data_IF_013386478306
#
_entry.id   IF_013386478306
#
_cell.length_a   1.000
_cell.length_b   1.000
_cell.length_c   1.000
_cell.angle_alpha   90.00
_cell.angle_beta   90.00
_cell.angle_gamma   90.00
#
_symmetry.space_group_name_H-M   'P 1'
#
loop_
_entity.id
_entity.type
_entity.pdbx_description
1 polymer ?
#
# COMPACT_ATOMS: atom_id res chain seq x y z
N UNK A 1 2.45 -16.80 -0.32
CA UNK A 1 1.56 -16.48 -1.53
C UNK A 1 2.69 -14.54 -2.16
N UNK A 2 3.24 -14.45 -1.18
CA UNK A 2 3.78 -13.11 -1.87
C UNK A 2 4.98 -13.40 -2.76
N UNK A 3 5.72 -14.36 -1.61
CA UNK A 3 7.50 -14.68 -2.11
C UNK A 3 7.16 -15.37 -2.97
N UNK A 4 6.57 -16.32 -3.88
CA UNK A 4 6.17 -16.68 -5.30
C UNK A 4 5.79 -16.24 -6.45
N UNK A 5 5.58 -15.00 -5.95
CA UNK A 5 4.44 -13.82 -7.07
C UNK A 5 4.90 -12.24 -7.57
N UNK A 6 5.72 -12.15 -6.55
CA UNK A 6 6.21 -10.59 -6.56
C UNK A 6 7.13 -10.07 -7.83
N UNK A 7 7.71 -11.18 -8.01
CA UNK A 7 8.89 -11.29 -9.79
C UNK A 7 8.15 -11.11 -10.69
N UNK A 8 7.21 -12.04 -10.91
CA UNK A 8 6.45 -11.63 -12.17
C UNK A 8 5.83 -10.27 -12.01
N UNK A 9 4.68 -9.83 -11.15
CA UNK A 9 4.07 -8.70 -10.70
C UNK A 9 5.33 -7.61 -10.69
N UNK A 10 6.17 -7.61 -10.33
CA UNK A 10 7.21 -6.39 -10.63
C UNK A 10 7.29 -6.19 -11.99
N UNK A 11 7.56 -7.01 -12.52
CA UNK A 11 8.38 -7.50 -13.94
C UNK A 11 7.23 -6.64 -15.20
N UNK A 12 5.98 -6.91 -14.79
CA UNK A 12 4.76 -6.97 -14.96
C UNK A 12 4.00 -5.51 -15.00
N UNK A 13 3.87 -4.86 -13.49
CA UNK A 13 3.29 -3.69 -13.42
C UNK A 13 4.15 -2.55 -12.96
N UNK A 14 5.40 -2.50 -13.47
CA UNK A 14 6.34 -1.70 -13.28
C UNK A 14 6.89 -1.59 -11.29
N UNK A 15 7.61 -0.48 -11.09
CA UNK A 15 8.17 -0.68 -9.98
C UNK A 15 7.18 0.22 -9.33
N UNK A 16 5.87 0.10 -9.00
CA UNK A 16 4.85 0.11 -8.12
C UNK A 16 3.89 -0.69 -8.15
N UNK A 17 3.83 -1.54 -7.14
CA UNK A 17 2.28 -2.60 -7.05
C UNK A 17 1.33 -2.06 -6.67
N UNK A 18 0.97 -0.59 -6.29
CA UNK A 18 0.02 -0.06 -5.97
C UNK A 18 -1.06 0.77 -6.72
N UNK A 19 -2.16 0.84 -6.28
CA UNK A 19 -2.48 1.80 -7.11
C UNK A 19 -2.31 3.55 -7.36
N UNK A 20 -3.17 3.93 -8.09
CA UNK A 20 -2.66 5.39 -9.69
C UNK A 20 -3.63 5.95 -8.59
N UNK A 21 -3.88 7.01 -9.15
CA UNK A 21 -4.30 8.62 -8.42
C UNK A 21 -4.45 9.38 -9.65
N UNK A 22 -5.80 9.42 -10.35
CA UNK A 22 -6.44 10.21 -11.41
C UNK A 22 -7.20 11.09 -11.45
N UNK A 23 -6.68 12.19 -10.87
CA UNK A 23 -7.55 13.62 -10.56
C UNK A 23 -8.97 14.03 -11.26
N UNK A 24 -9.16 13.22 -12.39
CA UNK A 24 -10.25 13.78 -12.77
C UNK A 24 -11.18 12.43 -13.03
N UNK A 25 -10.31 11.13 -11.91
CA UNK A 25 -11.13 9.99 -12.32
C UNK A 25 -11.54 9.20 -13.20
N UNK A 26 -10.37 9.88 -14.37
CA UNK A 26 -10.73 9.32 -15.50
C UNK A 26 -8.98 8.87 -16.20
N UNK A 27 -8.92 7.69 -16.95
CA UNK A 27 -7.65 6.79 -16.92
C UNK A 27 -6.50 8.03 -17.87
N UNK A 28 -6.63 9.02 -17.74
CA UNK A 28 -6.10 10.31 -18.55
C UNK A 28 -4.68 10.15 -19.10
N UNK A 29 -3.68 9.56 -17.67
CA UNK A 29 -2.66 9.46 -17.72
C UNK A 29 -2.31 7.77 -17.67
N UNK A 30 -0.39 7.35 -18.15
CA UNK A 30 -0.55 5.87 -17.95
C UNK A 30 -0.30 5.55 -16.61
N UNK A 31 -0.45 4.53 -15.97
CA UNK A 31 -0.28 3.71 -14.70
C UNK A 31 0.57 4.22 -14.32
N UNK A 32 1.85 4.26 -14.35
CA UNK A 32 3.07 4.36 -13.74
C UNK A 32 3.14 6.52 -13.19
N UNK A 33 2.78 6.68 -14.33
CA UNK A 33 2.57 7.84 -13.51
C UNK A 33 1.45 8.27 -12.86
N UNK A 34 0.41 7.82 -12.60
CA UNK A 34 -0.50 7.35 -11.59
C UNK A 34 0.20 7.09 -10.48
N UNK A 35 0.28 5.87 -10.44
CA UNK A 35 1.05 5.40 -9.34
C UNK A 35 2.24 6.11 -8.44
N UNK A 36 3.00 6.69 -9.11
CA UNK A 36 3.43 8.17 -8.55
C UNK A 36 3.07 9.35 -7.77
N UNK A 37 1.87 9.62 -8.77
CA UNK A 37 0.60 10.15 -8.09
C UNK A 37 -0.01 10.38 -6.73
N UNK A 38 -0.28 8.75 -6.74
CA UNK A 38 -0.87 8.32 -5.42
C UNK A 38 0.48 8.33 -4.42
N UNK A 39 1.74 8.04 -4.82
CA UNK A 39 2.62 7.94 -3.93
C UNK A 39 2.69 9.35 -3.24
N UNK A 40 2.84 10.98 -4.16
CA UNK A 40 2.62 11.85 -4.05
C UNK A 40 1.41 12.19 -3.18
N UNK A 41 0.01 12.22 -3.14
CA UNK A 41 -0.88 12.19 -2.48
C UNK A 41 -0.47 11.86 -1.34
N UNK A 42 -0.13 10.36 -0.73
CA UNK A 42 0.15 10.41 0.43
C UNK A 42 1.25 11.15 1.04
N UNK A 43 2.32 11.53 0.40
CA UNK A 43 3.53 12.28 0.92
C UNK A 43 2.97 13.45 1.44
N UNK A 44 2.02 14.23 0.49
CA UNK A 44 1.17 15.65 1.24
C UNK A 44 0.97 15.82 2.25
N UNK A 45 0.15 14.02 2.63
CA UNK A 45 -0.36 14.10 3.89
C UNK A 45 0.34 13.99 5.10
N UNK A 46 1.77 13.55 4.87
CA UNK A 46 2.43 13.36 6.02
C UNK A 46 3.34 14.50 6.18
N UNK A 47 3.64 14.82 7.45
CA UNK A 47 4.47 16.01 7.88
C UNK A 47 5.77 15.23 8.40
N UNK A 48 6.79 15.23 7.49
CA UNK A 48 8.05 14.90 7.86
C UNK A 48 8.57 15.77 7.25
N UNK A 49 10.19 16.27 7.70
CA UNK A 49 11.34 17.49 7.71
C UNK A 49 12.60 17.16 7.16
N UNK A 50 12.97 17.18 6.35
CA UNK A 50 14.46 16.92 5.79
C UNK A 50 15.11 16.48 7.26
N UNK A 51 15.93 15.16 6.63
CA UNK A 51 16.84 14.91 7.77
C UNK A 51 16.11 13.70 9.23
N UNK A 52 14.54 13.99 9.04
CA UNK A 52 14.01 12.95 9.42
C UNK A 52 14.01 11.62 9.55
N UNK A 53 13.60 10.72 10.41
CA UNK A 53 13.64 9.13 10.04
C UNK A 53 12.19 8.90 9.71
N UNK A 54 11.97 8.21 8.84
CA UNK A 54 10.19 7.82 8.60
C UNK A 54 10.46 6.32 8.69
N UNK A 55 9.06 5.53 8.71
CA UNK A 55 8.90 4.10 9.00
C UNK A 55 7.93 3.74 8.02
N UNK A 56 8.38 2.84 6.43
CA UNK A 56 7.61 2.81 5.33
C UNK A 56 6.93 0.92 5.93
N UNK A 57 5.93 0.79 6.39
CA UNK A 57 5.59 -0.63 6.90
C UNK A 57 4.24 -0.79 5.73
N UNK A 58 5.23 -2.17 5.48
CA UNK A 58 4.58 -2.92 4.06
C UNK A 58 5.32 -2.92 2.60
N UNK A 59 6.45 -1.98 2.92
CA UNK A 59 7.05 -1.17 1.84
C UNK A 59 7.43 -1.74 0.46
N UNK A 60 7.12 -3.19 0.04
CA UNK A 60 7.16 -4.16 -0.91
C UNK A 60 8.46 -4.40 -1.44
N UNK A 61 8.45 -4.12 -2.99
CA UNK A 61 9.67 -3.87 -3.41
C UNK A 61 10.42 -2.26 -3.21
N UNK A 62 10.03 -1.36 -2.54
CA UNK A 62 10.76 -0.82 -1.89
C UNK A 62 10.53 0.76 -2.76
N UNK A 63 10.03 0.62 -3.80
CA UNK A 63 10.06 2.22 -4.48
C UNK A 63 9.41 3.53 -4.18
N UNK A 64 7.91 3.04 -3.70
CA UNK A 64 7.85 4.30 -2.68
C UNK A 64 8.68 4.72 -1.57
N UNK A 65 9.44 3.78 -1.02
CA UNK A 65 10.51 4.53 0.02
C UNK A 65 11.52 5.49 -0.73
N UNK A 66 11.89 5.33 -1.66
CA UNK A 66 13.06 5.45 -2.81
C UNK A 66 13.09 6.78 -3.03
N UNK A 67 11.23 7.02 -3.12
CA UNK A 67 11.05 8.48 -4.03
C UNK A 67 10.73 9.41 -2.77
N UNK A 68 10.05 8.64 -1.33
CA UNK A 68 9.65 9.47 -0.36
C UNK A 68 11.41 9.99 0.55
N UNK A 69 12.28 9.37 0.33
CA UNK A 69 13.55 9.55 0.91
C UNK A 69 14.18 10.87 -0.51
N UNK A 70 14.25 10.61 -1.71
CA UNK A 70 14.76 11.55 -2.74
C UNK A 70 13.77 12.94 -2.58
N UNK A 71 12.71 12.72 -2.39
CA UNK A 71 11.48 13.85 -2.46
C UNK A 71 11.34 14.92 -1.20
N UNK A 72 11.84 14.13 -0.03
CA UNK A 72 11.66 14.66 1.16
C UNK A 72 13.12 15.03 2.02
N UNK A 73 14.28 14.13 1.51
CA UNK A 73 15.80 14.07 2.33
C UNK A 73 15.48 13.68 3.61
N UNK A 74 14.26 12.34 3.88
CA UNK A 74 14.83 12.21 4.86
C UNK A 74 15.45 10.84 4.92
N UNK A 75 15.76 9.93 6.11
CA UNK A 75 15.92 8.75 6.24
C UNK A 75 15.08 7.97 6.22
N UNK A 76 14.98 6.66 5.44
CA UNK A 76 14.05 5.86 5.20
C UNK A 76 13.91 4.57 6.10
N UNK A 77 13.54 3.82 6.82
CA UNK A 77 13.34 1.97 6.93
C UNK A 77 11.94 1.48 6.46
N UNK A 78 12.21 0.46 5.96
CA UNK A 78 10.94 0.00 5.25
C UNK A 78 11.03 -1.58 5.74
N UNK A 79 9.90 -1.78 5.79
CA UNK A 79 9.91 -3.38 6.49
C UNK A 79 8.80 -3.92 6.03
N UNK A 80 9.39 -5.12 5.60
CA UNK A 80 8.42 -6.40 4.91
C UNK A 80 8.20 -7.40 5.40
N UNK A 81 7.27 -8.56 5.38
CA UNK A 81 7.18 -9.63 5.85
C UNK A 81 8.00 -10.19 4.68
N UNK A 82 8.06 -10.44 4.00
CA UNK A 82 8.74 -11.06 2.39
C UNK A 82 10.24 -10.52 2.27
N UNK A 83 11.04 -12.01 2.14
CA UNK A 83 12.34 -12.16 2.61
C UNK A 83 12.94 -11.61 0.92
N UNK A 84 12.49 -12.37 0.06
CA UNK A 84 12.82 -11.66 -1.01
C UNK A 84 12.00 -10.24 -1.79
N UNK A 85 11.03 -9.66 -1.10
CA UNK A 85 10.51 -8.15 -1.16
C UNK A 85 11.56 -7.70 -0.55
N UNK A 86 12.45 -7.64 0.35
CA UNK A 86 14.01 -6.67 1.38
C UNK A 86 14.82 -6.96 0.20
N UNK A 87 14.88 -8.40 -0.58
CA UNK A 87 16.17 -8.37 -0.74
C UNK A 87 16.28 -7.77 -2.10
N UNK A 88 15.14 -7.33 -2.89
CA UNK A 88 15.00 -6.22 -4.55
C UNK A 88 14.72 -4.67 -4.00
N UNK A 89 13.98 -4.53 -2.53
CA UNK A 89 13.93 -3.17 -2.01
C UNK A 89 15.75 -2.47 -1.78
N UNK A 90 16.10 -3.50 -1.21
CA UNK A 90 18.02 -3.22 -1.10
C UNK A 90 18.65 -3.00 -1.96
N UNK A 91 18.56 -4.08 -3.10
CA UNK A 91 19.08 -3.74 -4.03
C UNK A 91 18.75 -2.59 -5.09
N UNK A 92 17.41 -2.24 -5.15
CA UNK A 92 17.16 -1.04 -5.65
C UNK A 92 17.35 0.49 -5.23
N UNK A 93 18.03 0.18 -3.76
CA UNK A 93 18.78 1.23 -2.73
C UNK A 93 20.03 1.54 -3.22
N UNK A 94 20.55 0.37 -3.99
CA UNK A 94 21.87 0.09 -3.70
C UNK A 94 22.28 0.50 -5.23
N UNK A 95 21.44 0.15 -6.41
CA UNK A 95 21.54 0.94 -7.70
C UNK A 95 20.99 2.50 -7.87
N UNK A 96 20.40 2.75 -6.56
CA UNK A 96 19.81 4.03 -6.74
C UNK A 96 20.98 5.01 -6.40
N UNK A 97 22.10 4.36 -5.32
CA UNK A 97 22.96 5.46 -4.49
C UNK A 97 22.32 5.96 -3.21
N UNK A 98 21.29 5.33 -2.67
CA UNK A 98 20.23 5.47 -1.41
C UNK A 98 20.69 4.27 -0.15
N UNK A 99 21.83 3.76 -0.44
CA UNK A 99 21.70 2.54 0.53
C UNK A 99 21.98 3.65 1.80
N UNK A 100 22.57 4.61 2.07
CA UNK A 100 22.77 5.30 3.33
C UNK A 100 21.82 5.92 3.74
N UNK A 101 20.86 6.25 3.16
CA UNK A 101 19.49 6.92 3.39
C UNK A 101 18.15 6.52 3.38
N UNK A 102 18.39 4.88 2.64
CA UNK A 102 17.25 3.92 3.10
C UNK A 102 17.47 2.38 2.68
N UNK A 103 16.67 2.04 3.96
CA UNK A 103 17.27 0.29 4.76
C UNK A 103 15.97 -0.56 4.68
N UNK A 104 16.24 -1.25 3.79
CA UNK A 104 14.99 -2.42 4.64
C UNK A 104 15.21 -3.56 5.29
N UNK A 105 14.08 -3.81 6.43
CA UNK A 105 14.52 -5.29 6.53
C UNK A 105 13.54 -5.91 7.08
N UNK A 106 13.43 -7.12 7.33
CA UNK A 106 12.41 -8.25 7.64
C UNK A 106 11.39 -8.35 8.86
N UNK A 107 10.26 -8.05 9.09
CA UNK A 107 9.51 -7.11 9.77
C UNK A 107 7.94 -7.82 10.09
N UNK A 108 7.57 -7.48 11.55
CA UNK A 108 6.09 -7.95 10.86
C UNK A 108 5.51 -6.62 11.76
N UNK A 109 5.03 -6.04 11.51
CA UNK A 109 4.33 -4.65 11.84
C UNK A 109 3.28 -4.96 12.94
N UNK A 110 3.29 -5.95 13.33
CA UNK A 110 1.93 -6.52 14.52
C UNK A 110 3.30 -6.86 15.54
N UNK A 111 4.40 -6.52 15.71
CA UNK A 111 5.57 -6.95 15.95
C UNK A 111 6.44 -6.12 16.22
N UNK A 112 6.85 -4.72 16.20
CA UNK A 112 7.98 -4.03 15.89
C UNK A 112 9.58 -4.19 16.57
N UNK A 113 9.57 -4.68 15.91
CA UNK A 113 11.68 -5.43 16.76
C UNK A 113 12.09 -3.41 16.64
N UNK A 114 11.71 -2.61 17.37
CA UNK A 114 12.37 -0.96 17.34
C UNK A 114 11.60 -0.74 18.53
N UNK A 115 12.79 0.40 19.17
CA UNK A 115 12.41 1.18 20.14
C UNK A 115 11.36 2.17 20.29
N UNK A 116 10.72 2.25 21.29
CA UNK A 116 9.60 3.52 21.29
C UNK A 116 10.32 4.84 20.56
N UNK A 117 9.61 5.96 20.37
CA UNK A 117 9.91 6.71 19.41
C UNK A 117 11.14 6.94 18.97
N UNK A 118 11.20 5.72 17.84
CA UNK A 118 12.09 5.77 16.92
C UNK A 118 12.48 6.36 15.38
N UNK A 119 11.17 6.71 15.48
CA UNK A 119 10.73 7.11 14.04
C UNK A 119 9.97 8.84 14.05
N UNK A 120 10.52 9.94 13.48
CA UNK A 120 9.46 11.16 13.46
C UNK A 120 8.08 10.88 12.52
N UNK A 121 8.42 10.16 11.34
CA UNK A 121 6.95 9.87 10.97
C UNK A 121 6.71 8.33 10.30
N UNK A 122 5.54 8.01 10.24
CA UNK A 122 5.70 6.72 9.17
C UNK A 122 4.34 6.39 8.05
N UNK A 123 4.65 5.79 7.48
CA UNK A 123 3.39 5.47 6.67
C UNK A 123 3.15 4.10 6.11
N UNK A 124 1.60 3.80 5.48
CA UNK A 124 1.50 2.97 5.39
C UNK A 124 0.47 2.73 3.54
N UNK A 125 0.95 2.08 2.68
CA UNK A 125 0.84 2.10 1.62
C UNK A 125 0.12 0.59 0.89
N UNK A 126 -1.10 0.47 0.93
CA UNK A 126 -1.73 -0.59 0.75
C UNK A 126 -1.26 -1.77 1.44
N UNK A 127 -0.87 -2.12 2.73
CA UNK A 127 -0.25 -2.85 3.73
C UNK A 127 -1.08 -3.13 5.00
N UNK A 128 -1.76 -2.26 5.68
CA UNK A 128 -2.96 -2.42 6.57
C UNK A 128 -3.85 -3.72 6.27
N UNK A 129 -4.44 -3.74 4.95
CA UNK A 129 -5.56 -4.81 4.39
C UNK A 129 -4.60 -6.16 5.00
N UNK A 130 -3.49 -5.94 4.99
CA UNK A 130 -2.79 -7.85 5.20
C UNK A 130 -2.85 -7.91 6.54
N UNK A 131 -2.96 -7.06 7.40
CA UNK A 131 -2.42 -7.76 8.69
C UNK A 131 -4.06 -8.29 9.31
N UNK A 132 -3.71 -9.17 10.10
CA UNK A 132 -4.73 -10.14 10.87
C UNK A 132 -5.51 -9.15 12.48
N UNK A 133 -4.49 -8.33 12.71
CA UNK A 133 -5.05 -7.56 13.85
C UNK A 133 -4.81 -6.01 13.45
N UNK A 134 -5.34 -4.99 12.47
CA UNK A 134 -4.71 -3.84 12.46
C UNK A 134 -4.55 -2.80 13.33
N UNK A 135 -5.86 -3.10 13.94
CA UNK A 135 -5.53 -2.14 15.79
C UNK A 135 -3.68 -2.30 16.06
N UNK A 136 -3.49 -3.89 16.51
CA UNK A 136 -2.04 -3.98 17.14
C UNK A 136 -1.40 -3.56 16.47
N UNK A 137 -1.14 -3.66 14.79
CA UNK A 137 0.02 -2.77 13.96
C UNK A 137 -0.17 -1.26 14.16
N UNK A 138 -1.15 -0.81 14.45
CA UNK A 138 -1.28 0.52 14.92
C UNK A 138 -0.89 1.35 15.99
N UNK A 139 -1.34 0.26 17.23
CA UNK A 139 -0.80 0.48 18.39
C UNK A 139 1.12 0.71 18.32
N UNK A 140 1.70 -0.49 17.65
CA UNK A 140 3.11 -0.52 17.22
C UNK A 140 3.47 0.53 16.12
N UNK A 141 3.03 1.28 15.49
CA UNK A 141 3.09 2.39 15.10
C UNK A 141 3.06 3.85 15.83
N UNK A 142 1.77 3.54 16.35
CA UNK A 142 2.09 4.62 17.84
C UNK A 142 2.98 4.49 18.46
N UNK A 143 3.68 3.43 18.96
CA UNK A 143 4.96 3.29 20.07
C UNK A 143 6.28 3.91 19.33
N UNK A 144 6.63 3.25 18.37
CA UNK A 144 7.68 3.56 17.58
C UNK A 144 7.70 5.09 17.17
N UNK A 145 6.81 5.66 16.90
CA UNK A 145 6.89 6.91 16.63
C UNK A 145 6.70 8.03 17.77
N UNK A 146 7.38 9.05 17.35
CA UNK A 146 7.63 9.67 18.51
C UNK A 146 6.06 10.46 18.64
N UNK A 147 6.09 11.38 19.98
CA UNK A 147 4.89 11.72 20.49
C UNK A 147 5.00 13.62 19.26
N UNK A 148 3.80 14.02 18.83
CA UNK A 148 3.76 14.76 17.75
C UNK A 148 3.95 14.07 16.40
N UNK A 149 4.64 13.17 16.62
CA UNK A 149 5.21 12.43 15.16
C UNK A 149 3.83 12.06 14.21
N UNK A 150 3.90 12.12 12.71
CA UNK A 150 2.70 12.20 11.50
C UNK A 150 2.74 10.26 11.30
N UNK A 151 1.55 10.01 11.02
CA UNK A 151 1.31 9.20 10.40
C UNK A 151 0.16 9.28 9.16
N UNK A 152 0.71 8.72 7.87
CA UNK A 152 0.00 8.42 6.89
C UNK A 152 -1.08 7.11 6.04
N UNK A 153 -1.78 7.23 5.38
CA UNK A 153 -2.40 5.68 5.17
C UNK A 153 -2.95 5.60 3.70
N UNK A 154 -2.63 4.97 2.74
CA UNK A 154 -2.87 4.62 1.91
C UNK A 154 -3.96 3.44 1.78
N UNK A 155 -5.37 3.15 1.41
CA UNK A 155 -5.71 1.51 1.18
C UNK A 155 -6.84 1.17 0.94
N UNK A 156 -7.12 0.12 0.59
CA UNK A 156 -8.57 -0.47 -0.23
C UNK A 156 -9.75 -0.33 0.96
N UNK A 157 -10.96 0.05 0.72
CA UNK A 157 -11.99 -0.12 1.64
C UNK A 157 -13.26 -0.54 0.43
N UNK A 158 -14.12 -0.41 1.54
CA UNK A 158 -15.73 -0.98 1.10
C UNK A 158 -16.28 0.06 1.70
N UNK A 159 -16.99 0.92 0.56
CA UNK A 159 -18.07 2.32 0.89
C UNK A 159 -19.14 1.92 1.20
N UNK A 160 -19.61 0.98 1.48
CA UNK A 160 -20.65 0.26 1.68
C UNK A 160 -20.91 -1.40 1.42
N UNK A 161 -21.64 -1.69 2.44
CA UNK A 161 -22.51 -3.05 2.41
C UNK A 161 -22.22 -3.85 1.51
N UNK A 162 -21.76 -5.37 1.05
CA UNK A 162 -21.60 -5.86 -0.01
C UNK A 162 -22.71 -7.24 -0.31
N UNK A 163 -23.50 -7.32 -1.18
CA UNK A 163 -24.36 -8.57 -1.09
C UNK A 163 -23.88 -9.24 -2.30
N UNK A 164 -25.05 -10.23 -2.25
CA UNK A 164 -25.84 -11.23 -3.69
C UNK A 164 -23.61 -11.58 -4.25
N UNK A 165 -23.92 -11.52 -5.52
CA UNK A 165 -22.37 -12.11 -5.85
C UNK A 165 -21.27 -11.35 -5.78
N UNK A 166 -21.53 -10.20 -5.75
CA UNK A 166 -20.30 -8.90 -5.33
C UNK A 166 -19.72 -9.47 -3.64
N UNK A 167 -20.15 -10.67 -2.83
CA UNK A 167 -19.27 -11.03 -2.06
C UNK A 167 -18.34 -12.37 -2.22
N UNK A 168 -18.60 -12.87 -3.66
CA UNK A 168 -17.21 -13.60 -3.84
C UNK A 168 -16.48 -12.75 -4.69
N UNK A 169 -16.70 -11.43 -5.04
CA UNK A 169 -16.03 -10.79 -5.93
C UNK A 169 -14.51 -10.23 -4.77
N UNK A 170 -15.58 -9.61 -3.74
CA UNK A 170 -14.57 -9.24 -2.93
C UNK A 170 -13.46 -10.38 -2.40
N UNK A 171 -14.28 -11.51 -1.78
CA UNK A 171 -13.62 -12.75 -1.46
C UNK A 171 -12.28 -13.29 -2.19
N UNK A 172 -13.10 -13.30 -3.62
CA UNK A 172 -11.98 -13.80 -4.71
C UNK A 172 -10.64 -12.34 -4.60
N UNK A 173 -11.21 -11.22 -4.76
CA UNK A 173 -10.03 -9.77 -4.37
C UNK A 173 -8.98 -10.57 -2.98
N UNK A 174 -9.92 -10.70 -1.94
CA UNK A 174 -8.69 -10.93 -0.62
C UNK A 174 -7.95 -12.28 -0.78
N UNK A 175 -8.34 -13.41 -0.81
CA UNK A 175 -7.27 -14.45 -1.49
C UNK A 175 -6.92 -13.90 -2.36
N UNK A 176 -6.69 -13.99 -3.38
CA UNK A 176 -5.80 -13.14 -4.46
C UNK A 176 -4.73 -12.18 -4.13
N UNK A 177 -5.07 -11.07 -3.60
CA UNK A 177 -4.47 -9.88 -3.39
C UNK A 177 -4.26 -10.59 -1.69
N UNK A 178 -4.14 -11.56 -1.44
CA UNK A 178 -3.82 -11.52 0.14
C UNK A 178 -4.31 -10.68 1.69
N UNK A 179 -5.65 -10.04 1.20
CA UNK A 179 -6.19 -9.20 2.29
C UNK A 179 -6.82 -9.82 3.28
N UNK A 180 -6.63 -9.68 4.79
CA UNK A 180 -7.03 -10.57 5.69
C UNK A 180 -7.99 -9.88 5.99
N UNK A 181 -8.53 -8.33 5.84
CA UNK A 181 -9.75 -7.84 5.78
C UNK A 181 -10.05 -6.31 5.03
N UNK A 182 -10.95 -6.19 4.62
CA UNK A 182 -11.51 -4.89 3.78
C UNK A 182 -12.41 -4.39 4.84
N UNK A 183 -12.23 -3.19 5.71
CA UNK A 183 -12.75 -2.31 6.09
C UNK A 183 -13.48 -1.44 5.20
N UNK A 184 -14.43 -0.21 6.14
CA UNK A 184 -14.90 0.72 5.26
C UNK A 184 -14.19 1.85 6.51
N UNK A 185 -14.27 3.11 5.35
CA UNK A 185 -13.60 4.08 6.47
C UNK A 185 -13.60 4.43 7.67
N UNK A 186 -14.82 4.59 8.56
CA UNK A 186 -15.42 4.90 9.76
C UNK A 186 -14.67 3.11 10.56
N UNK A 187 -14.48 2.37 10.02
CA UNK A 187 -13.67 1.15 10.65
C UNK A 187 -12.13 1.60 10.67
N UNK A 188 -11.71 2.21 9.74
CA UNK A 188 -10.17 2.60 9.39
C UNK A 188 -9.89 3.77 10.29
N UNK A 189 -10.84 4.73 10.78
CA UNK A 189 -10.79 5.61 11.73
C UNK A 189 -11.26 5.40 12.97
N UNK A 190 -11.85 3.89 13.12
CA UNK A 190 -12.25 3.38 14.53
C UNK A 190 -10.85 3.16 15.12
N UNK A 191 -10.28 1.73 14.21
CA UNK A 191 -8.81 1.44 14.66
C UNK A 191 -8.11 2.29 14.96
N UNK A 192 -7.67 3.72 13.86
CA UNK A 192 -7.35 4.45 14.64
C UNK A 192 -7.10 5.25 15.84
N UNK A 193 -8.17 5.62 15.73
CA UNK A 193 -8.71 6.28 17.36
C UNK A 193 -8.50 5.01 18.46
N UNK A 194 -8.99 3.47 18.58
CA UNK A 194 -9.13 2.36 19.36
C UNK A 194 -7.17 2.21 19.47
N UNK A 195 -6.58 2.42 18.45
CA UNK A 195 -4.54 2.50 18.73
C UNK A 195 -3.92 3.90 19.16
N UNK A 196 -4.75 4.46 19.68
CA UNK A 196 -4.43 5.75 20.84
C UNK A 196 -3.71 7.62 19.42
N UNK A 197 -3.94 7.16 18.48
CA UNK A 197 -4.33 7.85 17.24
C UNK A 197 -5.08 8.61 17.04
N UNK A 198 -4.82 10.60 16.94
CA UNK A 198 -5.48 11.36 16.68
C UNK A 198 -6.17 11.73 15.08
N UNK A 199 -6.95 11.45 14.35
CA UNK A 199 -7.02 11.36 13.30
C UNK A 199 -7.43 12.71 12.54
N UNK A 200 -6.54 13.48 11.73
CA UNK A 200 -6.19 14.44 11.26
C UNK A 200 -7.60 14.26 9.95
N UNK A 201 -7.09 13.55 9.18
CA UNK A 201 -8.01 13.16 7.66
C UNK A 201 -8.81 12.01 7.48
N UNK A 202 -9.80 11.78 7.02
CA UNK A 202 -10.11 10.53 6.51
C UNK A 202 -10.57 11.08 4.85
N UNK A 203 -9.90 10.64 3.50
CA UNK A 203 -10.29 11.24 2.36
C UNK A 203 -10.85 10.27 1.53
N UNK A 204 -12.32 9.84 1.25
CA UNK A 204 -12.63 8.85 0.16
C UNK A 204 -11.66 9.54 -1.30
N UNK A 205 -11.20 8.70 -2.19
CA UNK A 205 -10.47 8.72 -3.08
C UNK A 205 -10.87 7.66 -3.75
N UNK A 206 -11.95 7.21 -3.95
CA UNK A 206 -12.44 5.41 -4.68
C UNK A 206 -12.60 5.92 -6.41
N UNK A 207 -12.96 7.13 -6.31
CA UNK A 207 -13.23 7.64 -7.65
C UNK A 207 -11.87 7.84 -8.47
N UNK A 208 -11.49 8.58 -8.03
CA UNK A 208 -9.41 8.77 -8.38
C UNK A 208 -8.65 7.95 -8.54
N UNK A 209 -8.93 6.52 -7.45
CA UNK A 209 -8.80 5.51 -7.51
C UNK A 209 -8.75 4.62 -8.42
N UNK A 210 -10.06 4.12 -8.64
CA UNK A 210 -11.05 3.46 -9.50
C UNK A 210 -10.57 3.13 -11.02
N UNK A 211 -9.76 3.90 -11.67
CA UNK A 211 -9.29 3.38 -13.11
C UNK A 211 -7.56 2.71 -12.89
N UNK A 212 -7.47 2.63 -11.61
CA UNK A 212 -6.53 1.63 -11.81
C UNK A 212 -7.13 0.04 -11.90
N UNK A 213 -8.62 -0.45 -11.60
CA UNK A 213 -8.66 -1.78 -11.81
C UNK A 213 -8.81 -1.60 -12.81
N UNK A 214 -9.20 -1.29 -13.84
CA UNK A 214 -9.40 -1.18 -15.61
C UNK A 214 -7.60 -1.39 -15.91
N UNK A 215 -6.67 -0.22 -15.71
CA UNK A 215 -5.23 -0.55 -15.86
C UNK A 215 -4.80 -1.69 -15.36
N UNK A 216 -5.14 -2.23 -14.50
CA UNK A 216 -4.11 -3.43 -13.63
C UNK A 216 -4.77 -4.37 -14.73
N UNK A 217 -6.11 -4.48 -15.04
CA UNK A 217 -6.72 -5.62 -15.93
C UNK A 217 -6.27 -5.70 -17.36
N UNK A 218 -6.04 -4.28 -18.03
CA UNK A 218 -5.35 -4.56 -18.86
C UNK A 218 -3.67 -5.24 -18.55
N UNK A 219 -2.70 -4.57 -17.81
CA UNK A 219 -1.66 -5.06 -18.10
C UNK A 219 -1.53 -6.15 -17.74
N UNK A 220 -2.42 -7.34 -17.38
CA UNK A 220 -2.57 -9.27 -17.18
C UNK A 220 -3.09 -9.52 -18.26
N UNK A 221 -3.55 -8.36 -19.11
CA UNK A 221 -4.19 -9.29 -20.40
C UNK A 221 -2.83 -9.09 -21.49
N UNK A 222 -1.99 -7.68 -21.31
CA UNK A 222 -1.18 -7.54 -21.82
C UNK A 222 -0.17 -8.13 -21.83
N UNK A 223 0.14 -8.88 -20.18
CA UNK A 223 1.56 -9.69 -20.19
C UNK A 223 1.10 -10.80 -19.55
N UNK A 224 -0.48 -11.53 -20.29
CA UNK A 224 -0.30 -12.79 -19.89
C UNK A 224 0.50 -13.48 -20.28
N UNK A 225 1.57 -13.40 -21.67
CA UNK A 225 2.52 -14.99 -21.64
C UNK A 225 3.44 -14.80 -20.83
N UNK A 226 3.80 -13.91 -20.28
CA UNK A 226 4.77 -13.85 -18.90
C UNK A 226 4.61 -14.25 -17.59
N UNK A 227 2.82 -14.29 -17.88
CA UNK A 227 2.90 -14.61 -16.55
C UNK A 227 1.72 -15.80 -16.25
N UNK A 228 1.46 -16.22 -17.41
CA UNK A 228 1.28 -17.80 -17.25
C UNK A 228 2.01 -18.83 -16.83
N UNK A 229 3.38 -18.50 -17.44
CA UNK A 229 4.37 -19.93 -16.93
C UNK A 229 4.50 -19.82 -15.22
N UNK A 230 4.50 -18.47 -14.53
CA UNK A 230 4.89 -18.43 -13.02
C UNK A 230 2.95 -19.17 -12.29
N UNK A 231 2.63 -18.46 -12.67
CA UNK A 231 0.84 -18.40 -11.72
C UNK A 231 -0.05 -19.19 -12.28
N UNK A 232 -0.25 -19.66 -13.79
CA UNK A 232 -0.53 -20.38 -14.54
C UNK A 232 -1.97 -19.69 -14.63
N UNK A 233 -2.55 -20.31 -15.78
CA UNK A 233 -3.54 -19.75 -16.61
C UNK A 233 -5.09 -19.80 -15.78
N UNK A 234 -5.69 -19.98 -14.88
CA UNK A 234 -6.38 -20.07 -14.39
C UNK A 234 -6.19 -18.98 -13.35
N UNK A 235 -5.03 -18.89 -12.76
CA UNK A 235 -4.95 -17.62 -11.59
C UNK A 235 -5.05 -16.52 -12.48
N UNK A 236 -4.59 -16.30 -13.76
CA UNK A 236 -3.92 -15.31 -14.38
C UNK A 236 -5.25 -14.42 -14.37
N UNK A 237 -6.55 -16.01 -14.86
CA UNK A 237 -7.93 -15.19 -15.60
C UNK A 237 -8.64 -14.89 -14.45
N UNK A 238 -8.45 -15.48 -13.18
CA UNK A 238 -9.42 -15.15 -12.21
C UNK A 238 -9.06 -13.60 -11.86
N UNK A 239 -8.11 -13.48 -11.97
CA UNK A 239 -7.32 -11.83 -11.65
C UNK A 239 -8.08 -11.27 -12.72
N UNK A 240 -8.02 -11.14 -13.40
CA UNK A 240 -8.11 -10.28 -14.78
C UNK A 240 -9.99 -10.37 -14.34
N UNK A 241 -10.78 -10.77 -14.22
CA UNK A 241 -11.83 -11.09 -13.66
C UNK A 241 -12.33 -10.41 -12.83
N UNK A 242 -12.00 -10.88 -11.76
CA UNK A 242 -11.92 -10.14 -10.17
C UNK A 242 -11.53 -8.90 -10.52
N UNK A 243 -10.77 -8.15 -10.97
CA UNK A 243 -10.59 -6.72 -11.64
C UNK A 243 -11.65 -5.94 -12.15
N UNK A 244 -11.65 -6.49 -13.19
CA UNK A 244 -12.89 -6.00 -13.85
C UNK A 244 -14.32 -6.14 -13.04
N UNK A 245 -14.78 -7.36 -12.47
CA UNK A 245 -16.07 -6.97 -11.54
C UNK A 245 -16.16 -6.38 -10.51
N UNK A 246 -14.78 -5.69 -9.84
CA UNK A 246 -14.47 -4.53 -9.08
C UNK A 246 -14.80 -3.21 -9.14
N UNK A 247 -14.37 -3.14 -10.84
CA UNK A 247 -14.64 -2.16 -11.14
C UNK A 247 -16.13 -1.63 -11.71
N UNK A 248 -16.73 -2.72 -11.85
CA UNK A 248 -18.20 -3.17 -11.83
C UNK A 248 -18.86 -2.34 -10.62
N UNK A 249 -18.40 -2.90 -9.56
CA UNK A 249 -18.96 -2.38 -7.67
C UNK A 249 -18.78 -0.82 -7.48
N UNK A 250 -20.05 -0.75 -7.06
CA UNK A 250 -20.21 0.64 -6.32
C UNK A 250 -19.00 0.88 -5.11
N UNK A 251 -19.05 -0.42 -4.47
CA UNK A 251 -18.77 0.08 -2.81
C UNK A 251 -17.01 -0.90 -3.32
N UNK A 252 -16.39 -1.19 -4.39
CA UNK A 252 -14.70 -1.00 -4.01
C UNK A 252 -14.16 0.15 -4.24
N UNK A 253 -13.65 0.66 -3.09
CA UNK A 253 -13.14 2.24 -2.59
C UNK A 253 -11.87 1.83 -2.05
N UNK A 254 -11.17 3.58 -2.21
CA UNK A 254 -10.00 3.65 -1.63
C UNK A 254 -9.81 4.78 -0.74
N UNK A 255 -8.80 5.09 0.15
CA UNK A 255 -9.12 5.68 1.40
C UNK A 255 -7.50 6.86 1.03
N UNK A 256 -7.60 8.13 1.82
CA UNK A 256 -6.13 8.34 2.30
C UNK A 256 -6.47 9.25 3.80
N UNK A 257 -5.60 8.40 4.95
CA UNK A 257 -6.09 9.04 5.67
C UNK A 257 -4.62 9.69 6.25
N UNK A 258 -4.47 10.76 7.49
CA UNK A 258 -3.91 11.11 7.93
C UNK A 258 -3.80 10.91 9.56
N UNK A 259 -2.92 10.76 10.30
CA UNK A 259 -3.23 10.87 12.09
C UNK A 259 -1.70 11.08 12.13
N UNK A 260 -2.16 11.61 13.89
CA UNK A 260 -1.04 11.96 14.80
C UNK A 260 -0.65 11.23 15.37
N UNK A 261 0.72 10.96 16.66
CA UNK A 261 0.49 10.43 17.84
C UNK A 261 0.54 11.52 18.38
N UNK A 262 0.06 11.20 20.00
CA UNK A 262 -0.62 12.52 20.60
C UNK A 262 0.49 12.73 21.56
#
# INVERSE_FOLDING_TARGET
>A
MYDDHTDPFARVWGANLHFGYWESGVADAPIAEATERMTDELLARMSCSPGEHVLDVGCGVGVPALRLARTRHVRVTGISTSAPQVAQASARAEEAGLSDEVVFHCGDAMELDFTDDAFDAAWALESLHHMSDRVRALRELRRVVRPGGSLAVADFILTGPVHGPDRHTVEAFREGGGAHSLGTIEDYVADLRQAGLDVIEALDVSTQARPSLTKHAEVFRDERHRLVPTMGEREVDRMIRTLERLDEMPQAGYVLLSAQVP
#
